data_IF_860184322674
#
_entry.id   IF_860184322674
#
_cell.length_a   1.000
_cell.length_b   1.000
_cell.length_c   1.000
_cell.angle_alpha   90.00
_cell.angle_beta   90.00
_cell.angle_gamma   90.00
#
_symmetry.space_group_name_H-M   'P 1'
#
loop_
_entity.id
_entity.type
_entity.pdbx_description
1 polymer ?
#
# COMPACT_ATOMS: atom_id res chain seq x y z
N UNK A 1 42.17 -13.64 -10.92
CA UNK A 1 41.23 -12.80 -9.79
C UNK A 1 42.36 -12.33 -9.10
N UNK A 2 43.51 -12.60 -8.64
CA UNK A 2 44.71 -12.11 -8.05
C UNK A 2 45.44 -10.93 -8.46
N UNK A 3 46.02 -11.34 -9.73
CA UNK A 3 46.66 -10.65 -10.35
C UNK A 3 45.70 -8.97 -10.74
N UNK A 4 44.75 -8.70 -11.02
CA UNK A 4 44.05 -7.72 -11.15
C UNK A 4 43.23 -6.66 -9.74
N UNK A 5 44.14 -7.55 -8.83
CA UNK A 5 43.18 -6.96 -7.33
C UNK A 5 43.71 -5.91 -6.96
N UNK A 6 44.75 -5.70 -7.29
CA UNK A 6 45.38 -4.44 -6.85
C UNK A 6 45.28 -3.19 -7.80
N UNK A 7 44.98 -3.62 -9.09
CA UNK A 7 44.64 -2.65 -10.16
C UNK A 7 43.16 -2.02 -9.76
N UNK A 8 42.20 -2.91 -9.35
CA UNK A 8 41.06 -2.96 -9.23
C UNK A 8 40.86 -1.93 -7.68
N UNK A 9 41.98 -2.29 -7.11
CA UNK A 9 41.64 -1.81 -5.10
C UNK A 9 42.01 -0.10 -5.71
N UNK A 10 43.25 0.11 -6.95
CA UNK A 10 43.62 0.95 -6.93
C UNK A 10 42.57 2.25 -7.30
N UNK A 11 41.61 1.62 -8.40
CA UNK A 11 41.03 2.33 -9.29
C UNK A 11 40.01 2.92 -8.68
N UNK A 12 39.08 2.24 -7.70
CA UNK A 12 37.97 2.45 -7.31
C UNK A 12 38.28 3.25 -5.91
N UNK A 13 37.66 3.96 -5.52
CA UNK A 13 37.33 4.38 -3.48
C UNK A 13 36.56 3.39 -3.46
N UNK A 14 37.10 3.47 -1.52
CA UNK A 14 36.95 2.10 -1.14
C UNK A 14 35.43 2.00 -0.54
N UNK A 15 34.58 3.35 -0.30
CA UNK A 15 32.96 3.40 -0.14
C UNK A 15 32.38 3.49 -1.65
N UNK A 16 32.63 3.04 -2.74
CA UNK A 16 32.27 3.03 -4.24
C UNK A 16 32.02 1.28 -4.15
N UNK A 17 30.38 1.63 -4.56
CA UNK A 17 29.61 0.23 -5.39
C UNK A 17 30.60 -0.94 -6.07
N UNK A 18 31.53 -0.60 -7.01
CA UNK A 18 32.48 -1.41 -7.46
C UNK A 18 33.62 -1.92 -6.78
N UNK A 19 33.69 -1.11 -6.07
CA UNK A 19 34.96 -1.67 -5.05
C UNK A 19 34.33 -2.58 -4.19
N UNK A 20 33.46 -2.30 -3.26
CA UNK A 20 32.71 -3.35 -2.57
C UNK A 20 31.84 -4.34 -3.30
N UNK A 21 31.64 -4.17 -4.16
CA UNK A 21 31.65 -5.67 -5.17
C UNK A 21 32.71 -5.99 -5.17
N UNK A 22 33.87 -5.77 -5.55
CA UNK A 22 34.84 -6.53 -6.35
C UNK A 22 35.32 -6.85 -5.07
N UNK A 23 35.85 -6.34 -4.18
CA UNK A 23 35.89 -6.96 -2.37
C UNK A 23 35.41 -8.33 -2.39
N UNK A 24 33.84 -8.02 -2.23
CA UNK A 24 32.84 -9.00 -1.85
C UNK A 24 33.14 -10.35 -2.67
N UNK A 25 33.28 -10.03 -4.12
CA UNK A 25 33.62 -11.08 -5.27
C UNK A 25 34.80 -12.31 -4.97
N UNK A 26 36.11 -11.44 -4.42
CA UNK A 26 37.53 -11.50 -4.26
C UNK A 26 37.51 -12.21 -2.55
N UNK A 27 36.90 -12.23 -1.87
CA UNK A 27 36.72 -12.77 -0.45
C UNK A 27 35.54 -13.37 -0.38
N UNK A 28 35.00 -14.16 -1.64
CA UNK A 28 34.26 -15.04 -1.80
C UNK A 28 34.92 -16.19 -2.09
N UNK A 29 36.03 -15.75 -3.26
CA UNK A 29 36.64 -17.07 -3.98
C UNK A 29 37.80 -17.03 -3.52
N UNK A 30 38.68 -16.03 -2.52
CA UNK A 30 39.82 -17.03 -1.61
C UNK A 30 39.46 -17.20 -0.26
N UNK A 31 38.28 -17.76 0.20
CA UNK A 31 37.80 -18.26 0.99
C UNK A 31 37.93 -19.94 0.66
N UNK A 32 39.34 -20.37 1.29
CA UNK A 32 39.81 -22.08 1.04
C UNK A 32 39.03 -23.01 1.81
N UNK A 33 38.57 -22.56 3.23
CA UNK A 33 38.26 -23.29 4.40
C UNK A 33 36.59 -24.06 4.46
N UNK A 34 35.73 -23.07 4.03
CA UNK A 34 34.25 -22.82 3.78
C UNK A 34 33.82 -22.07 2.83
N UNK A 35 32.43 -22.92 1.69
CA UNK A 35 31.45 -22.19 0.85
C UNK A 35 30.68 -21.17 1.91
N UNK A 36 30.46 -21.66 3.50
CA UNK A 36 29.46 -21.11 3.94
C UNK A 36 29.98 -20.11 5.20
N UNK A 37 28.74 -18.95 5.46
CA UNK A 37 29.49 -18.15 6.82
C UNK A 37 30.05 -17.27 6.22
N UNK A 38 30.20 -16.81 4.96
CA UNK A 38 30.33 -15.08 4.92
C UNK A 38 29.89 -14.07 5.07
N UNK A 39 30.22 -13.49 5.46
CA UNK A 39 29.26 -12.14 5.78
C UNK A 39 29.30 -10.66 4.72
N UNK A 40 28.27 -10.29 4.41
CA UNK A 40 28.08 -9.90 3.14
C UNK A 40 27.85 -7.93 3.52
N UNK A 41 28.68 -7.76 2.53
CA UNK A 41 28.36 -6.11 2.90
C UNK A 41 26.71 -5.55 2.54
N UNK A 42 26.27 -4.81 3.37
CA UNK A 42 25.01 -4.20 3.46
C UNK A 42 24.94 -3.79 1.79
N UNK A 43 25.29 -3.21 0.80
CA UNK A 43 25.44 -2.76 -0.23
C UNK A 43 25.05 -3.56 -1.31
N UNK A 44 25.97 -4.58 -0.93
CA UNK A 44 25.79 -5.98 -1.97
C UNK A 44 24.49 -6.70 -1.72
N UNK A 45 24.08 -6.86 -0.79
CA UNK A 45 22.70 -7.74 0.02
C UNK A 45 21.92 -6.84 -0.61
N UNK A 46 21.73 -5.05 -0.37
CA UNK A 46 20.82 -4.46 -1.01
C UNK A 46 20.31 -4.67 -2.39
N UNK A 47 21.78 -4.34 -2.86
CA UNK A 47 21.98 -5.08 -4.69
C UNK A 47 21.11 -6.28 -4.89
N UNK A 48 21.54 -7.29 -4.54
CA UNK A 48 21.30 -8.98 -5.03
C UNK A 48 20.15 -8.81 -4.65
N UNK A 49 18.94 -8.29 -3.72
CA UNK A 49 17.62 -8.22 -3.04
C UNK A 49 17.10 -7.67 -4.56
N UNK A 50 17.75 -6.60 -4.50
CA UNK A 50 16.98 -5.79 -6.34
C UNK A 50 16.74 -6.51 -7.55
N UNK A 51 18.36 -7.39 -7.55
CA UNK A 51 18.51 -8.36 -8.80
C UNK A 51 17.94 -9.50 -8.56
N UNK A 52 17.28 -9.67 -7.17
CA UNK A 52 16.34 -10.97 -7.45
C UNK A 52 14.73 -10.70 -7.16
N UNK A 53 14.68 -9.34 -6.88
CA UNK A 53 13.10 -8.79 -7.16
C UNK A 53 12.45 -8.91 -8.55
N UNK A 54 13.94 -8.40 -9.27
CA UNK A 54 13.81 -8.25 -11.11
C UNK A 54 13.56 -9.30 -11.96
N UNK A 55 14.19 -10.46 -11.48
CA UNK A 55 14.22 -11.91 -11.78
C UNK A 55 14.93 -12.42 -10.93
N UNK A 56 13.80 -13.33 -10.22
CA UNK A 56 14.27 -15.03 -9.34
C UNK A 56 14.97 -15.91 -9.86
N UNK A 57 14.65 -16.68 -11.20
CA UNK A 57 15.25 -16.89 -12.19
C UNK A 57 16.90 -16.08 -13.04
N UNK A 58 16.90 -15.80 -13.34
CA UNK A 58 17.94 -14.71 -13.40
C UNK A 58 19.45 -14.88 -12.36
N UNK A 59 18.72 -14.22 -11.33
CA UNK A 59 19.79 -14.47 -10.19
C UNK A 59 20.50 -16.03 -10.03
N UNK A 60 19.25 -17.02 -9.89
CA UNK A 60 19.96 -18.08 -9.48
C UNK A 60 20.77 -18.65 -10.62
N UNK A 61 20.29 -18.21 -11.90
CA UNK A 61 21.21 -18.30 -13.27
C UNK A 61 22.50 -18.11 -12.91
N UNK A 62 22.74 -16.89 -12.53
CA UNK A 62 23.54 -15.96 -12.23
C UNK A 62 24.69 -16.84 -11.04
N UNK A 63 23.79 -17.47 -10.12
CA UNK A 63 24.40 -17.76 -8.53
C UNK A 63 25.42 -19.21 -8.88
N UNK A 64 23.97 -19.99 -10.04
CA UNK A 64 24.65 -21.18 -10.14
C UNK A 64 25.27 -21.95 -11.04
N UNK A 65 25.65 -21.27 -12.20
CA UNK A 65 26.88 -20.82 -12.73
C UNK A 65 27.72 -20.43 -12.25
N UNK A 66 28.04 -20.47 -11.17
CA UNK A 66 29.19 -19.50 -10.01
C UNK A 66 29.82 -18.45 -11.03
N UNK A 67 29.55 -17.61 -11.89
CA UNK A 67 30.03 -16.60 -12.99
C UNK A 67 30.23 -15.16 -11.82
N UNK A 68 29.04 -15.52 -10.71
CA UNK A 68 28.96 -13.95 -9.47
C UNK A 68 28.78 -15.53 -8.11
N UNK A 69 29.61 -15.07 -7.28
CA UNK A 69 29.30 -15.41 -5.60
C UNK A 69 28.63 -14.85 -5.37
N UNK A 70 27.27 -15.11 -5.21
CA UNK A 70 26.21 -14.26 -4.58
C UNK A 70 25.39 -15.06 -3.25
N UNK A 71 24.72 -14.14 -2.78
CA UNK A 71 24.04 -14.95 -1.27
C UNK A 71 23.27 -15.53 -2.24
N UNK A 72 23.05 -17.07 -0.58
CA UNK A 72 21.95 -17.69 -0.78
C UNK A 72 20.36 -16.66 -0.64
N UNK A 73 19.65 -17.94 -1.68
CA UNK A 73 18.02 -17.30 -1.29
C UNK A 73 17.41 -17.02 -0.17
N UNK A 74 18.08 -17.94 0.70
CA UNK A 74 17.74 -18.42 2.15
C UNK A 74 18.35 -16.63 3.17
N UNK A 75 19.44 -16.12 2.70
CA UNK A 75 19.97 -15.36 3.21
C UNK A 75 19.10 -13.91 2.78
N UNK A 76 18.75 -13.77 1.31
CA UNK A 76 18.24 -13.00 0.90
C UNK A 76 16.79 -12.85 1.65
N UNK A 77 16.02 -14.07 1.88
CA UNK A 77 14.86 -13.41 2.55
C UNK A 77 14.69 -13.46 4.07
N UNK A 78 16.03 -13.70 4.60
CA UNK A 78 15.87 -13.23 6.15
C UNK A 78 16.15 -11.80 6.24
N UNK A 79 16.70 -10.92 4.96
CA UNK A 79 16.78 -9.51 4.76
C UNK A 79 15.43 -8.92 4.07
N UNK A 80 14.82 -9.88 3.53
CA UNK A 80 13.51 -9.46 2.94
C UNK A 80 12.29 -9.32 3.79
N UNK A 81 12.51 -10.50 4.72
CA UNK A 81 11.17 -10.51 6.27
C UNK A 81 11.60 -9.91 7.12
N UNK A 82 13.23 -9.19 7.12
CA UNK A 82 13.12 -8.35 8.22
C UNK A 82 11.84 -7.36 9.05
N UNK A 83 11.16 -6.68 8.06
CA UNK A 83 10.58 -5.79 8.42
C UNK A 83 9.03 -7.15 8.19
N UNK A 84 8.38 -7.39 8.79
CA UNK A 84 7.03 -7.94 9.31
C UNK A 84 5.79 -7.55 8.24
N UNK A 85 5.18 -8.03 7.02
CA UNK A 85 4.09 -7.41 6.83
C UNK A 85 3.03 -7.26 7.88
N UNK A 86 2.65 -6.24 8.21
CA UNK A 86 1.34 -6.21 8.93
C UNK A 86 0.33 -5.98 8.01
N UNK A 87 -1.01 -6.02 8.39
CA UNK A 87 -2.86 -5.40 7.83
C UNK A 87 -2.83 -4.41 8.79
N UNK A 88 -3.62 -3.28 8.28
CA UNK A 88 -4.15 -2.53 8.75
C UNK A 88 -3.05 -1.15 8.88
N UNK A 89 -3.16 -0.17 9.92
CA UNK A 89 -1.87 0.76 10.05
C UNK A 89 -1.56 0.19 10.70
N UNK A 90 -0.14 1.14 10.90
CA UNK A 90 1.03 0.92 12.13
C UNK A 90 1.88 1.84 12.12
N UNK A 91 2.87 1.87 13.76
CA UNK A 91 3.33 3.39 13.76
C UNK A 91 4.98 2.70 12.76
N UNK A 92 5.45 1.74 12.33
CA UNK A 92 6.55 1.41 11.54
C UNK A 92 6.14 1.94 9.96
N UNK A 93 4.72 1.13 9.40
CA UNK A 93 4.22 2.44 8.47
C UNK A 93 4.27 4.07 8.24
N UNK A 94 4.15 4.57 9.37
CA UNK A 94 4.08 5.79 9.48
C UNK A 94 5.24 6.62 9.53
N UNK A 95 6.44 5.54 10.09
CA UNK A 95 8.07 5.80 10.06
C UNK A 95 8.51 5.20 8.67
N UNK A 96 7.89 4.32 8.39
CA UNK A 96 8.70 4.81 6.75
C UNK A 96 7.99 5.46 5.86
N UNK A 97 6.75 5.97 5.73
CA UNK A 97 6.13 7.00 5.00
C UNK A 97 7.37 8.45 5.25
N UNK A 98 7.97 8.73 6.50
CA UNK A 98 8.36 10.02 6.91
C UNK A 98 9.75 9.48 6.14
N UNK A 99 10.19 8.38 6.11
CA UNK A 99 11.95 8.15 5.71
C UNK A 99 11.93 7.95 3.83
N UNK A 100 10.94 7.71 3.80
CA UNK A 100 11.38 7.24 2.14
C UNK A 100 10.40 8.44 1.17
N UNK A 101 9.38 9.19 2.01
CA UNK A 101 9.34 10.72 1.13
C UNK A 101 10.27 11.68 1.46
N UNK A 102 10.99 11.71 2.54
CA UNK A 102 12.21 12.63 2.82
C UNK A 102 11.70 14.02 3.29
N UNK A 103 10.29 13.75 4.11
CA UNK A 103 9.32 14.53 4.28
C UNK A 103 10.05 15.94 4.96
N UNK A 104 11.11 15.90 5.45
CA UNK A 104 11.87 17.06 6.55
C UNK A 104 12.32 17.96 5.08
N UNK A 105 12.84 17.30 4.42
CA UNK A 105 13.74 18.14 2.91
C UNK A 105 12.35 18.69 1.92
N UNK A 106 11.12 18.59 2.26
CA UNK A 106 9.89 18.80 1.43
C UNK A 106 9.73 20.22 1.42
N UNK A 107 9.41 20.88 0.47
CA UNK A 107 8.70 22.48 0.53
C UNK A 107 7.48 22.36 1.09
N UNK A 108 6.66 23.65 1.22
CA UNK A 108 5.10 23.37 1.79
C UNK A 108 3.94 22.99 0.96
N UNK A 109 4.36 22.72 -0.51
CA UNK A 109 3.39 22.55 -1.54
C UNK A 109 3.38 21.57 -2.22
N UNK A 110 4.95 20.47 -1.97
CA UNK A 110 5.29 19.00 -1.75
C UNK A 110 4.79 18.01 -0.60
N UNK A 111 4.49 18.80 0.45
CA UNK A 111 3.40 17.83 1.47
C UNK A 111 2.15 17.75 1.46
N UNK A 112 1.64 17.98 -0.12
CA UNK A 112 -0.02 17.47 -0.15
C UNK A 112 0.36 16.60 -0.92
N UNK A 113 -0.61 15.42 -0.44
CA UNK A 113 -0.91 13.89 -0.83
C UNK A 113 -2.54 14.10 -1.49
N UNK A 114 -2.45 12.73 -1.94
CA UNK A 114 -3.99 12.24 -1.87
C UNK A 114 -3.91 11.11 -1.70
N UNK A 115 -5.11 10.56 -1.29
CA UNK A 115 -5.37 8.82 -0.91
C UNK A 115 -5.99 8.54 -1.97
N UNK A 116 -5.27 7.12 -2.52
CA UNK A 116 -6.29 6.47 -3.68
C UNK A 116 -6.26 4.76 -2.97
N UNK A 117 -7.71 4.87 -2.99
CA UNK A 117 -8.04 3.13 -2.35
C UNK A 117 -8.72 2.50 -3.42
N UNK A 118 -8.48 1.13 -3.38
CA UNK A 118 -9.29 0.33 -4.83
C UNK A 118 -9.13 -1.19 -3.73
N UNK A 119 -10.22 -1.78 -4.26
CA UNK A 119 -10.16 -3.30 -3.79
C UNK A 119 -9.72 -4.52 -4.19
N UNK A 120 -9.40 -5.29 -4.20
CA UNK A 120 -8.62 -6.32 -4.78
C UNK A 120 -9.06 -7.68 -4.75
N UNK A 121 -9.44 -8.66 -5.95
CA UNK A 121 -10.47 -10.02 -5.16
C UNK A 121 -8.96 -10.68 -4.89
N UNK A 122 -8.94 -11.70 -3.70
CA UNK A 122 -8.04 -12.75 -3.24
C UNK A 122 -8.30 -13.79 -3.42
N UNK A 123 -7.70 -15.35 -2.95
CA UNK A 123 -8.35 -16.52 -2.78
C UNK A 123 -8.65 -16.64 -1.68
N UNK A 124 -9.92 -17.01 -1.34
CA UNK A 124 -10.20 -17.37 0.07
C UNK A 124 -9.46 -18.88 0.69
N UNK A 125 -8.79 -18.56 2.18
CA UNK A 125 -8.47 -19.67 2.54
C UNK A 125 -7.67 -19.09 3.51
N UNK A 126 -7.40 -20.68 4.81
CA UNK A 126 -6.57 -20.39 5.77
C UNK A 126 -5.27 -20.89 5.32
N UNK A 127 -4.23 -19.90 6.02
CA UNK A 127 -2.77 -20.24 5.74
C UNK A 127 -2.12 -19.67 7.66
N UNK A 128 -1.97 -21.09 7.69
CA UNK A 128 -0.76 -21.41 9.56
C UNK A 128 0.73 -20.48 9.17
N UNK A 129 0.78 -19.33 9.41
CA UNK A 129 1.89 -18.52 10.02
C UNK A 129 2.77 -19.36 11.26
N UNK A 130 4.05 -20.17 10.17
CA UNK A 130 4.44 -20.58 11.56
C UNK A 130 5.61 -19.82 12.36
N UNK A 131 6.03 -18.99 11.78
CA UNK A 131 6.84 -17.53 12.97
C UNK A 131 6.19 -16.86 13.62
N UNK A 132 4.50 -16.41 13.36
CA UNK A 132 3.82 -16.02 14.56
C UNK A 132 2.84 -17.03 15.25
N UNK A 133 2.58 -17.93 14.90
CA UNK A 133 1.38 -18.99 15.18
C UNK A 133 0.33 -18.78 14.51
N UNK A 134 -0.07 -17.70 13.91
CA UNK A 134 -1.39 -17.23 14.04
C UNK A 134 -2.20 -18.02 12.64
N UNK A 135 -3.48 -18.07 12.84
CA UNK A 135 -4.39 -18.27 11.19
C UNK A 135 -4.34 -17.12 10.97
N UNK A 136 -4.01 -17.09 9.60
CA UNK A 136 -4.44 -16.04 8.51
C UNK A 136 -5.06 -16.45 7.41
N UNK A 137 -5.86 -15.42 6.99
CA UNK A 137 -7.28 -15.43 6.27
C UNK A 137 -8.81 -14.74 6.43
N UNK A 138 -8.37 -14.40 7.50
CA UNK A 138 -9.48 -13.99 8.23
C UNK A 138 -9.71 -12.37 7.69
N UNK A 139 -10.94 -11.66 7.93
CA UNK A 139 -11.26 -10.57 7.45
C UNK A 139 -10.84 -9.70 8.79
N UNK A 140 -9.94 -8.92 8.43
CA UNK A 140 -9.77 -7.26 9.41
C UNK A 140 -9.79 -6.20 9.06
N UNK A 141 -11.02 -4.93 9.47
CA UNK A 141 -11.03 -4.15 8.62
C UNK A 141 -10.61 -3.02 9.76
N UNK A 142 -9.78 -3.13 10.52
CA UNK A 142 -9.43 -2.00 11.25
C UNK A 142 -9.93 -2.27 12.93
N UNK A 143 -9.09 -1.60 13.46
CA UNK A 143 -9.72 -1.87 15.27
C UNK A 143 -10.77 -1.43 15.58
N UNK A 144 -11.54 -0.59 15.29
CA UNK A 144 -12.58 -0.01 15.28
C UNK A 144 -13.66 -0.90 15.02
N UNK A 145 -13.91 -0.94 13.57
CA UNK A 145 -14.68 -1.92 12.99
C UNK A 145 -14.66 -3.43 13.39
N UNK A 146 -13.54 -4.11 13.69
CA UNK A 146 -13.24 -5.47 14.08
C UNK A 146 -13.94 -5.43 15.67
N UNK A 147 -13.46 -4.57 16.26
CA UNK A 147 -14.71 -4.53 17.62
C UNK A 147 -16.12 -4.33 17.71
N UNK A 148 -16.47 -3.29 16.52
CA UNK A 148 -17.78 -2.76 16.68
C UNK A 148 -18.51 -4.20 16.21
N UNK A 149 -17.71 -5.13 15.12
CA UNK A 149 -18.18 -6.42 14.57
C UNK A 149 -18.43 -7.60 15.80
N UNK A 150 -17.58 -7.65 16.53
CA UNK A 150 -17.31 -8.29 17.77
C UNK A 150 -18.53 -7.75 18.75
N UNK A 151 -18.75 -6.88 19.29
CA UNK A 151 -19.69 -6.74 19.95
C UNK A 151 -21.13 -6.78 19.58
N UNK A 152 -21.34 -6.93 17.65
CA UNK A 152 -22.72 -6.86 17.51
C UNK A 152 -22.89 -9.05 17.57
N UNK A 153 -22.16 -9.81 17.15
CA UNK A 153 -21.86 -10.90 17.67
C UNK A 153 -21.63 -11.17 18.85
N UNK A 154 -21.27 -10.92 19.87
CA UNK A 154 -22.22 -10.95 20.95
C UNK A 154 -23.64 -10.79 21.31
N UNK A 155 -23.69 -9.48 21.01
CA UNK A 155 -25.37 -8.95 21.11
C UNK A 155 -26.43 -10.22 20.84
N UNK A 156 -26.18 -10.91 19.29
CA UNK A 156 -26.84 -11.41 18.53
C UNK A 156 -26.40 -13.37 18.91
N UNK A 157 -25.28 -13.33 19.50
CA UNK A 157 -25.47 -14.56 20.77
C UNK A 157 -26.12 -14.76 22.20
N UNK A 158 -26.19 -13.62 22.03
CA UNK A 158 -27.23 -13.58 23.50
C UNK A 158 -29.06 -13.41 23.24
N UNK A 159 -28.87 -13.64 22.72
CA UNK A 159 -30.62 -13.34 21.76
C UNK A 159 -30.86 -14.62 21.05
N UNK A 160 -30.22 -15.88 20.96
CA UNK A 160 -30.71 -17.23 20.72
C UNK A 160 -30.31 -16.94 19.34
N UNK A 161 -29.82 -16.19 18.66
CA UNK A 161 -30.08 -16.68 17.19
C UNK A 161 -28.34 -17.07 16.61
N UNK A 162 -28.47 -18.02 16.73
CA UNK A 162 -27.11 -18.60 16.67
C UNK A 162 -26.46 -19.10 15.13
N UNK A 163 -26.50 -17.86 14.08
CA UNK A 163 -26.22 -17.90 12.64
C UNK A 163 -24.37 -17.86 12.83
N UNK A 164 -24.34 -19.13 12.66
CA UNK A 164 -22.78 -19.46 12.01
C UNK A 164 -21.88 -18.42 12.26
N UNK A 165 -21.32 -18.30 13.52
CA UNK A 165 -20.38 -17.68 14.28
C UNK A 165 -18.70 -18.21 13.91
N UNK A 166 -19.00 -18.06 12.53
CA UNK A 166 -17.65 -18.43 11.63
C UNK A 166 -16.86 -17.26 11.53
N UNK A 167 -15.58 -17.14 11.98
CA UNK A 167 -15.16 -15.81 11.49
C UNK A 167 -14.66 -15.38 9.60
N UNK A 168 -15.28 -14.76 9.07
CA UNK A 168 -15.55 -14.27 7.97
C UNK A 168 -13.93 -14.46 7.38
N UNK A 169 -13.73 -15.36 6.65
CA UNK A 169 -12.64 -15.11 5.35
C UNK A 169 -12.88 -14.28 4.79
N UNK A 170 -11.26 -13.74 4.61
CA UNK A 170 -11.23 -12.40 3.46
C UNK A 170 -11.47 -12.91 2.17
N UNK A 171 -12.24 -12.36 1.13
CA UNK A 171 -12.40 -12.34 -0.23
C UNK A 171 -11.28 -11.29 -1.14
N UNK A 172 -12.10 -10.39 -0.72
CA UNK A 172 -10.87 -9.23 -1.15
C UNK A 172 -9.54 -8.76 -0.55
N UNK A 173 -9.01 -7.84 -0.70
CA UNK A 173 -8.00 -6.75 -0.18
C UNK A 173 -8.47 -5.39 -0.39
N UNK A 174 -9.19 -4.60 0.68
CA UNK A 174 -8.95 -3.06 0.17
C UNK A 174 -7.22 -2.37 0.48
N UNK A 175 -6.60 -1.60 -0.19
CA UNK A 175 -5.79 -0.90 0.19
C UNK A 175 -5.48 0.40 -0.58
N UNK A 176 -4.85 1.19 0.73
CA UNK A 176 -5.01 2.60 0.96
C UNK A 176 -3.08 2.92 0.34
N UNK A 177 -3.39 3.66 -0.92
CA UNK A 177 -2.24 3.83 -1.35
C UNK A 177 -2.17 5.71 -1.08
N UNK A 178 -0.81 6.03 -0.50
CA UNK A 178 -0.73 7.95 -0.76
C UNK A 178 -0.02 7.64 -2.15
N UNK A 179 -0.45 9.07 -3.05
CA UNK A 179 0.33 9.86 -4.13
C UNK A 179 0.47 11.55 -3.67
N UNK A 180 1.94 11.51 -3.63
CA UNK A 180 2.50 12.73 -3.82
C UNK A 180 1.91 13.63 -4.81
N UNK A 181 0.90 15.22 -4.88
CA UNK A 181 0.52 15.86 -5.62
C UNK A 181 1.47 16.25 -6.11
N UNK A 182 2.91 17.01 -5.96
CA UNK A 182 3.27 17.80 -6.28
C UNK A 182 4.93 16.70 -6.15
N UNK A 183 4.99 16.12 -5.74
CA UNK A 183 5.68 14.92 -5.94
C UNK A 183 5.94 13.84 -6.90
N UNK A 184 6.83 12.47 -7.25
CA UNK A 184 6.75 11.33 -7.83
C UNK A 184 6.40 10.68 -6.31
N UNK A 185 5.58 10.73 -4.88
CA UNK A 185 5.87 9.89 -4.14
C UNK A 185 4.54 9.05 -4.45
N UNK A 186 5.13 7.76 -4.38
CA UNK A 186 3.91 6.77 -4.79
C UNK A 186 4.44 5.55 -3.32
N UNK A 187 3.00 5.24 -2.92
CA UNK A 187 3.46 4.75 -1.01
C UNK A 187 1.90 3.89 -0.66
N UNK A 188 2.60 2.44 -0.71
CA UNK A 188 1.36 1.77 -0.49
C UNK A 188 1.20 1.65 1.15
N UNK A 189 0.09 2.42 1.79
CA UNK A 189 0.00 2.76 2.80
C UNK A 189 -0.40 1.66 4.02
N UNK A 190 -1.78 0.84 3.84
CA UNK A 190 -2.50 0.42 4.49
C UNK A 190 -2.97 -0.51 3.70
N UNK A 191 -3.39 -1.93 4.10
CA UNK A 191 -4.18 -2.63 3.88
C UNK A 191 -5.05 -3.18 4.75
N UNK A 192 -6.46 -3.84 4.06
CA UNK A 192 -7.41 -4.41 5.25
C UNK A 192 -7.55 -5.54 4.69
N UNK A 193 -7.94 -6.60 5.23
CA UNK A 193 -8.69 -7.74 4.53
C UNK A 193 -10.29 -8.18 4.74
N UNK A 194 -10.75 -8.21 3.22
CA UNK A 194 -12.19 -7.65 3.51
C UNK A 194 -13.14 -8.72 2.98
N UNK A 195 -14.52 -9.12 3.00
CA UNK A 195 -15.63 -9.57 2.51
C UNK A 195 -16.47 -9.05 1.65
N UNK A 196 -17.20 -8.22 2.08
CA UNK A 196 -17.85 -7.62 2.32
C UNK A 196 -18.09 -6.15 3.15
N UNK A 197 -17.11 -5.25 2.58
CA UNK A 197 -17.16 -4.23 3.02
C UNK A 197 -18.52 -2.81 2.89
N UNK A 198 -18.83 -2.23 4.28
CA UNK A 198 -19.56 -0.97 3.47
C UNK A 198 -19.42 0.23 3.51
N UNK A 199 -20.04 1.07 3.09
CA UNK A 199 -19.67 2.30 3.31
C UNK A 199 -19.53 3.01 4.58
N UNK A 200 -20.15 2.52 5.18
CA UNK A 200 -20.19 2.72 6.74
C UNK A 200 -18.92 2.19 7.65
N UNK A 201 -18.62 1.28 7.10
CA UNK A 201 -16.94 0.29 7.98
C UNK A 201 -15.83 1.04 7.31
N UNK A 202 -16.31 1.73 5.73
CA UNK A 202 -15.01 2.63 5.14
C UNK A 202 -14.59 4.07 6.02
N UNK A 203 -15.24 4.91 6.45
CA UNK A 203 -15.98 5.78 7.50
C UNK A 203 -14.41 5.75 8.60
N UNK A 204 -14.19 4.44 9.10
CA UNK A 204 -13.33 4.79 10.51
C UNK A 204 -11.91 4.59 9.81
N UNK A 205 -11.90 3.70 8.93
CA UNK A 205 -10.51 3.70 8.06
C UNK A 205 -9.72 4.79 7.35
N UNK A 206 -10.81 5.56 6.72
CA UNK A 206 -10.30 6.57 5.97
C UNK A 206 -9.90 7.48 6.95
N UNK A 207 -10.70 8.05 7.91
CA UNK A 207 -10.70 9.25 8.86
C UNK A 207 -9.28 8.70 9.57
N UNK A 208 -8.92 7.37 10.34
CA UNK A 208 -7.53 7.14 10.87
C UNK A 208 -6.30 7.31 9.97
N UNK A 209 -6.60 7.06 8.90
CA UNK A 209 -5.75 6.82 7.63
C UNK A 209 -5.22 9.00 7.40
N UNK A 210 -6.29 9.62 7.40
CA UNK A 210 -6.04 10.99 7.15
C UNK A 210 -5.55 11.50 8.57
N UNK A 211 -6.14 11.34 9.78
CA UNK A 211 -5.47 11.52 11.04
C UNK A 211 -3.83 11.18 11.05
N UNK A 212 -3.15 9.59 11.14
CA UNK A 212 -2.06 9.68 10.49
C UNK A 212 -1.05 10.06 10.02
N UNK A 213 -1.92 10.48 8.56
CA UNK A 213 -0.80 10.51 7.39
C UNK A 213 -0.60 12.76 7.93
N UNK A 214 -1.22 13.26 8.00
CA UNK A 214 -1.87 14.84 8.81
C UNK A 214 -0.91 14.71 10.23
N UNK A 215 -0.76 13.88 10.82
CA UNK A 215 0.16 13.42 12.01
C UNK A 215 1.68 13.38 11.81
N UNK A 216 2.05 12.49 10.83
CA UNK A 216 3.36 12.46 10.13
C UNK A 216 3.71 13.74 9.63
N UNK A 217 3.07 14.40 9.30
CA UNK A 217 2.98 16.24 8.62
C UNK A 217 2.43 16.45 7.07
N UNK A 218 1.89 15.07 6.28
CA UNK A 218 1.48 15.89 4.71
C UNK A 218 0.15 16.37 5.30
N UNK A 219 -0.35 16.89 4.13
CA UNK A 219 -1.39 17.48 4.01
C UNK A 219 -2.61 16.90 3.15
N UNK A 220 -3.44 16.16 3.59
CA UNK A 220 -4.16 15.59 2.69
C UNK A 220 -4.96 16.37 2.17
N UNK A 221 -5.23 16.29 0.71
CA UNK A 221 -6.11 16.92 -0.01
C UNK A 221 -7.41 16.36 -1.02
N UNK A 222 -7.22 15.12 -0.83
CA UNK A 222 -7.91 14.59 -2.46
C UNK A 222 -8.03 12.95 -1.72
N UNK A 223 -9.05 12.27 -2.11
CA UNK A 223 -9.15 10.97 -1.80
C UNK A 223 -9.76 10.25 -3.25
N UNK A 224 -9.50 9.81 -3.74
CA UNK A 224 -9.99 9.05 -5.03
C UNK A 224 -10.40 7.43 -4.83
N UNK A 225 -11.16 6.93 -5.31
CA UNK A 225 -11.96 5.36 -5.18
C UNK A 225 -12.48 5.37 -6.79
N UNK A 226 -13.09 4.07 -7.08
CA UNK A 226 -13.87 3.74 -7.68
C UNK A 226 -15.40 3.98 -7.71
N UNK A 227 -16.19 3.70 -8.83
CA UNK A 227 -17.57 3.82 -8.81
C UNK A 227 -18.46 3.05 -8.85
N UNK A 228 -17.93 2.16 -7.57
CA UNK A 228 -18.98 1.22 -6.75
C UNK A 228 -20.15 1.74 -6.13
N UNK A 229 -20.76 1.10 -5.55
CA UNK A 229 -22.34 1.19 -4.89
C UNK A 229 -21.23 1.73 -3.53
N UNK A 230 -20.58 0.79 -3.04
CA UNK A 230 -19.64 0.91 -1.66
C UNK A 230 -19.34 2.50 -1.45
N UNK A 231 -18.60 2.64 -2.33
CA UNK A 231 -17.37 3.73 -2.38
C UNK A 231 -18.45 5.17 -2.45
N UNK A 232 -19.59 5.02 -3.03
CA UNK A 232 -20.85 6.37 -3.35
C UNK A 232 -21.21 6.48 -2.34
N UNK A 233 -21.81 5.49 -1.88
CA UNK A 233 -22.20 5.24 0.00
C UNK A 233 -21.31 6.20 1.02
N UNK A 234 -20.44 5.57 1.10
CA UNK A 234 -19.49 6.45 2.42
C UNK A 234 -19.41 7.68 1.46
N UNK A 235 -18.60 8.09 0.24
CA UNK A 235 -18.92 9.56 -0.24
C UNK A 235 -19.83 10.17 0.19
N UNK A 236 -20.52 9.63 0.36
CA UNK A 236 -22.13 10.40 0.77
C UNK A 236 -22.36 10.55 2.36
N UNK A 237 -21.89 9.62 3.21
CA UNK A 237 -21.63 9.68 4.76
C UNK A 237 -20.89 10.99 4.78
N UNK A 238 -19.49 10.93 4.72
CA UNK A 238 -18.76 12.10 5.26
C UNK A 238 -19.20 13.56 3.95
N UNK A 239 -19.53 13.26 3.20
CA UNK A 239 -19.90 14.47 2.74
C UNK A 239 -20.56 15.42 3.27
N UNK A 240 -20.42 16.87 2.82
CA UNK A 240 -21.17 18.00 3.69
C UNK A 240 -22.77 17.78 2.87
N UNK A 241 -23.64 17.55 4.40
CA UNK A 241 -25.11 17.50 4.31
C UNK A 241 -25.92 18.73 2.67
N UNK A 242 -25.58 19.81 3.36
CA UNK A 242 -26.09 20.92 2.06
C UNK A 242 -25.69 20.82 0.61
N UNK A 243 -24.61 19.87 0.04
CA UNK A 243 -24.53 19.81 -0.94
C UNK A 243 -25.21 18.73 -1.83
N UNK A 244 -25.82 19.28 -3.10
CA UNK A 244 -26.59 18.66 -4.04
C UNK A 244 -25.98 16.86 -4.86
N UNK A 245 -24.16 17.35 -4.68
CA UNK A 245 -23.45 16.41 -4.86
C UNK A 245 -22.24 16.08 -4.19
N UNK A 246 -22.33 14.66 -3.80
CA UNK A 246 -20.85 14.75 -2.75
C UNK A 246 -19.72 14.53 -3.31
N UNK A 247 -19.08 16.00 -2.99
CA UNK A 247 -17.96 15.85 -3.97
C UNK A 247 -16.73 16.59 -2.73
N UNK A 248 -16.74 17.02 -1.50
CA UNK A 248 -15.82 17.17 -1.06
C UNK A 248 -16.78 17.22 0.78
N UNK A 249 -14.82 17.49 2.24
CA UNK A 249 -15.74 17.79 3.22
C UNK A 249 -14.71 18.52 3.89
N UNK A 250 -15.16 18.92 4.88
CA UNK A 250 -14.26 19.64 5.62
C UNK A 250 -13.35 19.03 6.98
N UNK A 251 -11.65 18.22 6.17
CA UNK A 251 -11.11 18.09 7.22
C UNK A 251 -10.94 18.41 8.39
N UNK A 252 -11.11 17.47 9.60
CA UNK A 252 -11.69 17.63 10.95
C UNK A 252 -9.97 17.78 11.98
N UNK A 253 -8.62 17.98 11.12
CA UNK A 253 -7.63 17.94 11.40
C UNK A 253 -7.14 19.34 10.86
N UNK A 254 -7.63 19.78 9.94
CA UNK A 254 -7.26 21.32 9.17
C UNK A 254 -7.32 22.40 10.59
N UNK A 255 -6.82 23.09 10.87
CA UNK A 255 -6.45 23.99 11.94
C UNK A 255 -6.93 25.51 10.83
N UNK A 256 -7.01 25.58 9.21
CA UNK A 256 -7.12 26.35 8.32
C UNK A 256 -8.26 25.58 7.56
N UNK A 257 -9.37 25.31 8.09
CA UNK A 257 -10.51 24.55 7.65
C UNK A 257 -10.36 24.00 6.10
N UNK A 258 -8.86 23.40 5.86
CA UNK A 258 -9.13 22.37 4.33
C UNK A 258 -9.97 22.09 4.35
N UNK A 259 -10.15 21.48 3.06
CA UNK A 259 -11.68 20.65 2.48
C UNK A 259 -10.52 19.39 1.93
N UNK A 260 -11.43 18.40 2.18
CA UNK A 260 -10.55 17.13 1.36
C UNK A 260 -11.62 17.12 -0.10
N UNK A 261 -11.19 16.96 -1.23
CA UNK A 261 -11.89 16.80 -2.28
C UNK A 261 -12.17 15.63 -2.71
N UNK A 262 -13.56 14.50 -3.20
CA UNK A 262 -13.37 13.04 -3.15
C UNK A 262 -13.72 13.56 -4.81
N UNK A 263 -12.96 12.46 -5.09
CA UNK A 263 -12.49 11.63 -6.82
C UNK A 263 -13.28 10.52 -6.93
N UNK A 264 -14.00 10.66 -7.85
CA UNK A 264 -14.09 9.15 -8.77
C UNK A 264 -13.17 8.93 -9.69
N UNK A 265 -12.67 7.67 -9.94
CA UNK A 265 -11.52 7.08 -10.88
C UNK A 265 -12.06 7.40 -12.54
N UNK A 266 -11.63 8.68 -12.92
CA UNK A 266 -12.32 8.93 -14.39
C UNK A 266 -12.32 7.76 -15.49
N UNK A 267 -10.98 6.74 -15.26
CA UNK A 267 -11.18 5.47 -16.47
C UNK A 267 -12.28 4.67 -15.71
N UNK A 268 -12.47 4.17 -14.73
CA UNK A 268 -13.68 3.30 -14.72
C UNK A 268 -15.13 4.82 -15.43
N UNK A 269 -15.26 5.88 -15.24
CA UNK A 269 -15.97 6.81 -15.62
C UNK A 269 -16.40 6.36 -17.01
N UNK A 270 -15.27 6.70 -17.37
CA UNK A 270 -15.53 6.40 -19.04
C UNK A 270 -15.69 5.32 -19.87
N UNK A 271 -15.40 4.08 -18.86
CA UNK A 271 -15.61 2.92 -19.22
C UNK A 271 -17.04 2.72 -19.20
N UNK A 272 -17.53 3.27 -18.09
CA UNK A 272 -19.34 3.44 -17.77
C UNK A 272 -19.93 3.94 -18.64
N UNK A 273 -19.37 5.30 -18.88
CA UNK A 273 -20.53 6.11 -20.50
C UNK A 273 -20.15 5.14 -21.63
N UNK A 274 -18.85 4.77 -21.61
CA UNK A 274 -18.96 4.02 -23.11
C UNK A 274 -19.61 2.72 -23.20
N UNK A 275 -20.27 2.27 -21.80
CA UNK A 275 -21.03 0.85 -22.13
C UNK A 275 -22.10 1.08 -21.60
N UNK A 276 -22.71 2.43 -21.19
CA UNK A 276 -24.03 2.85 -21.57
C UNK A 276 -24.40 3.19 -22.59
N UNK A 277 -23.56 4.06 -23.58
CA UNK A 277 -24.01 4.61 -24.86
C UNK A 277 -23.47 3.10 -25.99
N UNK A 278 -23.01 1.98 -25.56
CA UNK A 278 -22.81 0.65 -25.97
C UNK A 278 -24.44 -0.02 -26.53
N UNK A 279 -24.99 -0.03 -25.05
CA UNK A 279 -25.69 -0.84 -24.61
C UNK A 279 -27.25 0.24 -24.92
N UNK A 280 -27.78 -0.88 -26.26
CA UNK A 280 -29.32 -0.55 -26.45
C UNK A 280 -30.42 -0.44 -25.55
N UNK A 281 -30.22 -1.01 -24.57
CA UNK A 281 -31.61 -1.31 -23.35
C UNK A 281 -31.38 -0.02 -22.05
N UNK A 282 -30.17 0.79 -22.54
CA UNK A 282 -30.06 1.67 -21.46
C UNK A 282 -30.25 3.38 -22.17
N UNK A 283 -31.46 3.73 -21.49
CA UNK A 283 -31.38 5.47 -21.59
C UNK A 283 -30.28 6.49 -21.61
N UNK A 284 -29.90 6.92 -21.74
CA UNK A 284 -29.04 7.91 -20.83
C UNK A 284 -29.87 9.52 -20.81
N UNK A 285 -30.61 9.61 -20.11
CA UNK A 285 -31.26 10.57 -19.37
C UNK A 285 -30.10 11.84 -19.57
N UNK A 286 -30.08 12.75 -20.91
CA UNK A 286 -29.66 13.98 -20.79
C UNK A 286 -30.45 14.63 -19.97
N UNK A 287 -29.72 15.58 -18.83
CA UNK A 287 -30.27 16.49 -17.82
C UNK A 287 -30.18 17.46 -18.89
N UNK A 288 -31.21 18.40 -19.42
CA UNK A 288 -31.48 19.97 -20.30
C UNK A 288 -31.09 20.33 -18.66
N UNK A 289 -29.77 21.69 -18.71
CA UNK A 289 -29.38 22.09 -17.61
C UNK A 289 -30.34 23.60 -18.10
N UNK A 290 -31.58 24.01 -17.65
CA UNK A 290 -31.97 25.38 -18.35
C UNK A 290 -31.33 26.08 -17.43
N UNK A 291 -30.55 27.02 -18.52
CA UNK A 291 -30.06 28.11 -17.63
C UNK A 291 -31.31 28.97 -17.97
N UNK A 292 -31.73 29.43 -16.88
CA UNK A 292 -32.73 30.55 -16.58
C UNK A 292 -31.82 32.07 -16.29
N UNK A 293 -31.85 32.45 -17.59
CA UNK A 293 -31.60 33.31 -17.71
C UNK A 293 -32.40 34.69 -16.95
N UNK A 294 -31.80 34.95 -15.61
CA UNK A 294 -32.30 36.10 -14.95
C UNK A 294 -32.25 37.10 -15.71
N UNK A 295 -33.18 37.94 -16.95
CA UNK A 295 -32.66 39.05 -16.87
C UNK A 295 -32.96 39.97 -15.65
N UNK A 296 -32.37 40.76 -15.51
CA UNK A 296 -32.28 41.83 -15.11
C UNK A 296 -31.92 43.37 -16.43
#
# INVERSE_FOLDING_TARGET
MQHHHNEITKAFPEDSFPYIFWMSQYKAATRSASPTGMRWNPAMIRWCVYLQQKSSTAYELLRKSKCLHLPSQRTLREYIHHNKPGIGFSNELDEQLVLDSKLQSLESHQKYVGIIADEMYIKQGLVYDKTTGDLVGYCRIGEINDHLLQLEREYTESNGDAANNTHTLAKTMLVLMIRGLFTSLTFPYASFATSNLTGEQMVPIFYEGIMRIERCGFKVLTITLDGCSVNRKFMQIVSNPDTTVPHKFKNPLSNNSREIFLFSDPSHLIKTARNCLANQSRNMQVIKIIHTAVHE
#
